data_IF_353196674031
#
_entry.id   IF_353196674031
#
_cell.length_a   1.000
_cell.length_b   1.000
_cell.length_c   1.000
_cell.angle_alpha   90.00
_cell.angle_beta   90.00
_cell.angle_gamma   90.00
#
_symmetry.space_group_name_H-M   'P 1'
#
loop_
_entity.id
_entity.type
_entity.pdbx_description
1 polymer ?
#
# COMPACT_ATOMS: atom_id res chain seq x y z
N UNK A 1 49.96 -38.39 -44.84
CA UNK A 1 49.52 -37.32 -44.90
C UNK A 1 48.02 -37.43 -43.65
N UNK A 2 47.41 -38.29 -42.87
CA UNK A 2 46.39 -38.08 -41.96
C UNK A 2 46.32 -37.23 -40.54
N UNK A 3 47.68 -36.50 -39.92
CA UNK A 3 47.94 -36.61 -38.72
C UNK A 3 47.37 -34.66 -38.69
N UNK A 4 47.85 -33.85 -39.97
CA UNK A 4 47.63 -32.67 -39.63
C UNK A 4 45.85 -31.85 -40.05
N UNK A 5 44.91 -32.99 -40.39
CA UNK A 5 43.45 -32.78 -40.62
C UNK A 5 43.05 -33.19 -39.06
N UNK A 6 43.44 -34.18 -37.96
CA UNK A 6 43.20 -34.12 -36.87
C UNK A 6 43.21 -33.24 -35.76
N UNK A 7 44.41 -32.82 -36.20
CA UNK A 7 45.15 -31.69 -35.37
C UNK A 7 44.32 -30.57 -35.38
N UNK A 8 43.71 -30.45 -36.57
CA UNK A 8 42.85 -29.04 -36.75
C UNK A 8 41.65 -29.24 -36.30
N UNK A 9 40.89 -30.52 -36.87
CA UNK A 9 39.55 -30.74 -35.70
C UNK A 9 39.83 -30.58 -34.95
N UNK A 10 40.15 -31.62 -33.44
CA UNK A 10 40.71 -31.03 -32.14
C UNK A 10 40.61 -29.60 -31.72
N UNK A 11 41.75 -28.85 -32.39
CA UNK A 11 41.72 -27.38 -31.90
C UNK A 11 40.44 -27.02 -32.10
N UNK A 12 39.69 -26.75 -33.56
CA UNK A 12 38.70 -26.32 -33.28
C UNK A 12 37.52 -27.01 -32.65
N UNK A 13 37.39 -28.22 -32.16
CA UNK A 13 36.34 -28.62 -31.36
C UNK A 13 36.60 -28.43 -30.15
N UNK A 14 37.80 -28.28 -29.46
CA UNK A 14 38.23 -27.50 -28.34
C UNK A 14 37.86 -26.20 -27.77
N UNK A 15 38.10 -24.89 -28.83
CA UNK A 15 37.59 -23.65 -29.66
C UNK A 15 36.34 -23.36 -29.14
N UNK A 16 35.63 -24.14 -29.75
CA UNK A 16 34.16 -24.27 -29.35
C UNK A 16 33.87 -24.58 -28.79
N UNK A 17 33.96 -25.73 -27.72
CA UNK A 17 33.92 -25.96 -25.83
C UNK A 17 34.24 -25.12 -25.36
N UNK A 18 35.30 -24.86 -25.26
CA UNK A 18 35.60 -23.23 -24.48
C UNK A 18 35.02 -21.80 -24.81
N UNK A 19 34.31 -22.14 -25.92
CA UNK A 19 33.30 -20.52 -26.03
C UNK A 19 32.06 -20.91 -25.52
N UNK A 20 31.40 -22.52 -25.76
CA UNK A 20 30.31 -22.82 -24.75
C UNK A 20 30.32 -22.91 -23.51
N UNK A 21 31.64 -23.12 -22.83
CA UNK A 21 31.38 -22.86 -21.23
C UNK A 21 31.52 -21.72 -21.11
N UNK A 22 32.58 -20.58 -21.83
CA UNK A 22 32.35 -19.18 -21.34
C UNK A 22 31.13 -18.58 -21.49
N UNK A 23 30.35 -19.05 -22.42
CA UNK A 23 28.81 -18.25 -22.72
C UNK A 23 27.69 -18.74 -21.50
N UNK A 24 28.24 -20.36 -21.05
CA UNK A 24 27.11 -20.92 -19.63
C UNK A 24 27.60 -19.98 -18.58
N UNK A 25 29.05 -19.84 -18.42
CA UNK A 25 29.18 -18.92 -17.28
C UNK A 25 29.02 -17.50 -17.30
N UNK A 26 28.87 -17.17 -18.24
CA UNK A 26 27.93 -15.79 -18.41
C UNK A 26 26.86 -15.78 -17.89
N UNK A 27 26.69 -16.47 -18.78
CA UNK A 27 24.65 -16.63 -18.45
C UNK A 27 23.95 -17.05 -16.74
N UNK A 28 24.96 -18.18 -16.58
CA UNK A 28 24.41 -18.56 -15.02
C UNK A 28 24.68 -16.91 -14.30
N UNK A 29 26.13 -16.53 -14.23
CA UNK A 29 25.90 -15.00 -13.90
C UNK A 29 25.16 -14.50 -13.32
N UNK A 30 24.99 -14.03 -14.99
CA UNK A 30 23.39 -13.26 -15.47
C UNK A 30 22.34 -13.23 -14.62
N UNK A 31 22.11 -14.63 -14.67
CA UNK A 31 20.70 -15.36 -14.20
C UNK A 31 20.77 -15.08 -12.78
N UNK A 32 21.80 -15.36 -11.83
CA UNK A 32 22.19 -15.50 -10.72
C UNK A 32 22.06 -13.71 -10.02
N UNK A 33 22.10 -12.60 -11.19
CA UNK A 33 22.18 -11.48 -10.69
C UNK A 33 20.88 -11.25 -10.67
N UNK A 34 19.92 -11.38 -11.58
CA UNK A 34 18.22 -11.33 -11.96
C UNK A 34 17.34 -12.08 -10.51
N UNK A 35 18.31 -12.82 -10.62
CA UNK A 35 17.68 -14.09 -9.34
C UNK A 35 17.85 -12.99 -7.66
N UNK A 36 19.13 -12.58 -7.60
CA UNK A 36 19.19 -11.98 -6.14
C UNK A 36 18.58 -10.62 -5.99
N UNK A 37 18.57 -9.46 -7.33
CA UNK A 37 17.50 -8.54 -7.62
C UNK A 37 16.11 -8.68 -7.02
N UNK A 38 15.20 -9.98 -7.71
CA UNK A 38 14.06 -10.55 -7.27
C UNK A 38 13.74 -10.90 -5.98
N UNK A 39 14.34 -11.22 -5.48
CA UNK A 39 14.72 -11.49 -4.16
C UNK A 39 15.01 -10.23 -2.91
N UNK A 40 15.71 -9.50 -3.11
CA UNK A 40 15.56 -8.43 -2.58
C UNK A 40 14.36 -7.28 -3.14
N UNK A 41 13.72 -7.94 -4.34
CA UNK A 41 12.64 -6.69 -4.46
C UNK A 41 11.33 -7.52 -3.69
N UNK A 42 11.34 -8.59 -3.54
CA UNK A 42 10.40 -9.51 -2.67
C UNK A 42 10.40 -9.28 -1.01
N UNK A 43 11.92 -9.37 -0.65
CA UNK A 43 12.35 -9.00 0.84
C UNK A 43 11.33 -7.55 0.80
N UNK A 44 12.02 -6.49 0.44
CA UNK A 44 11.44 -5.06 0.62
C UNK A 44 10.12 -4.73 0.53
N UNK A 45 9.59 -5.56 -0.36
CA UNK A 45 7.74 -5.46 -0.38
C UNK A 45 7.45 -6.32 0.89
N UNK A 46 8.25 -7.62 1.45
CA UNK A 46 7.49 -8.14 2.51
C UNK A 46 8.20 -7.08 4.15
N UNK A 47 8.91 -6.24 3.94
CA UNK A 47 9.07 -5.67 5.04
C UNK A 47 8.00 -4.17 4.73
N UNK A 48 7.99 -3.56 3.93
CA UNK A 48 6.56 -2.88 4.08
C UNK A 48 5.51 -3.15 4.11
N UNK A 49 5.03 -4.83 4.03
CA UNK A 49 3.81 -5.43 4.81
C UNK A 49 4.42 -5.97 6.05
N UNK A 50 5.02 -5.49 6.84
CA UNK A 50 5.10 -6.03 8.21
C UNK A 50 4.54 -4.91 9.46
N UNK A 51 3.98 -3.89 8.48
CA UNK A 51 2.93 -3.10 9.43
C UNK A 51 1.53 -3.35 9.33
N UNK A 52 0.84 -2.46 10.03
CA UNK A 52 -0.98 -2.63 9.77
C UNK A 52 -1.35 -0.95 10.47
N UNK A 53 -2.66 -1.24 9.78
CA UNK A 53 -3.60 0.20 10.76
C UNK A 53 -4.24 -0.15 11.56
N UNK A 54 -4.45 0.89 12.93
CA UNK A 54 -5.20 0.56 14.27
C UNK A 54 -6.22 1.28 13.80
N UNK A 55 -7.42 0.91 14.21
CA UNK A 55 -8.61 2.12 14.49
C UNK A 55 -8.65 2.07 15.64
N UNK A 56 -8.40 3.21 16.42
CA UNK A 56 -8.39 3.70 17.83
C UNK A 56 -9.24 3.83 18.31
N UNK A 57 -10.48 4.55 17.34
CA UNK A 57 -11.97 4.45 17.70
C UNK A 57 -12.65 5.15 16.48
N UNK A 58 -13.86 4.91 16.49
CA UNK A 58 -14.82 4.94 15.86
C UNK A 58 -16.16 5.63 16.49
N UNK A 59 -16.71 6.55 15.64
CA UNK A 59 -18.02 6.87 16.25
C UNK A 59 -18.24 7.77 15.04
N UNK A 60 -20.33 7.10 15.70
CA UNK A 60 -20.95 7.61 14.30
C UNK A 60 -21.70 8.72 14.98
N UNK A 61 -21.79 9.95 14.19
CA UNK A 61 -22.76 11.15 14.04
C UNK A 61 -24.02 11.49 14.41
N UNK A 62 -24.77 12.42 14.83
CA UNK A 62 -25.72 12.60 14.85
C UNK A 62 -26.79 12.43 13.80
N UNK A 63 -26.33 12.86 12.77
CA UNK A 63 -27.20 12.67 11.16
C UNK A 63 -27.33 11.17 10.68
N UNK A 64 -26.66 10.07 11.35
CA UNK A 64 -26.99 8.96 10.78
C UNK A 64 -26.12 8.28 9.77
N UNK A 65 -25.40 8.99 9.29
CA UNK A 65 -25.00 8.75 7.66
C UNK A 65 -23.66 9.14 7.38
N UNK A 66 -23.26 9.23 9.01
CA UNK A 66 -20.99 9.89 9.33
C UNK A 66 -21.11 9.14 10.24
N UNK A 67 -19.72 9.26 10.02
CA UNK A 67 -18.56 8.13 10.75
C UNK A 67 -17.50 8.90 11.12
N UNK A 68 -16.80 9.14 12.07
CA UNK A 68 -15.62 10.17 12.53
C UNK A 68 -14.91 8.33 12.47
N UNK A 69 -13.44 7.90 12.42
CA UNK A 69 -12.61 7.29 13.11
C UNK A 69 -11.53 7.86 13.02
N UNK A 70 -10.67 7.35 13.93
CA UNK A 70 -9.15 7.84 14.76
C UNK A 70 -8.16 6.02 14.26
N UNK A 71 -7.42 6.34 13.17
CA UNK A 71 -6.75 5.15 12.35
C UNK A 71 -5.30 5.67 13.08
N UNK A 72 -4.10 4.56 13.52
CA UNK A 72 -3.04 4.42 13.93
C UNK A 72 -2.49 3.80 12.55
N UNK A 73 -1.13 4.56 12.37
CA UNK A 73 -0.33 4.14 11.26
C UNK A 73 0.85 3.50 12.17
N UNK A 74 0.86 2.13 12.37
CA UNK A 74 1.31 0.88 13.12
C UNK A 74 2.75 0.16 12.26
N UNK A 75 3.69 0.97 11.49
CA UNK A 75 4.70 -0.05 10.99
C UNK A 75 4.47 0.05 9.38
N UNK A 76 3.36 0.56 8.93
CA UNK A 76 2.58 1.02 7.20
C UNK A 76 4.02 1.96 6.55
N UNK A 77 4.61 2.39 7.67
CA UNK A 77 5.67 3.35 6.53
C UNK A 77 5.08 4.76 6.54
N UNK A 78 6.11 5.70 6.04
CA UNK A 78 5.10 7.03 5.79
C UNK A 78 4.27 7.12 4.38
N UNK A 79 3.22 7.20 4.60
CA UNK A 79 2.03 7.42 3.40
C UNK A 79 1.77 8.54 3.20
N UNK A 80 2.36 9.19 1.93
CA UNK A 80 2.17 10.93 1.79
C UNK A 80 0.85 11.12 1.43
N UNK A 81 0.33 12.64 1.20
CA UNK A 81 -0.98 13.21 1.66
C UNK A 81 -1.34 13.11 0.55
N UNK A 82 -0.38 13.18 -0.61
CA UNK A 82 -0.88 13.55 -2.39
C UNK A 82 -1.26 11.98 -2.78
N UNK A 83 -0.79 10.83 -1.96
CA UNK A 83 -1.74 9.44 -1.96
C UNK A 83 -2.55 9.24 -1.54
N UNK A 84 -3.58 10.26 -1.06
CA UNK A 84 -4.34 9.72 0.08
C UNK A 84 -5.74 9.30 -1.00
N UNK A 85 -5.92 9.66 -2.37
CA UNK A 85 -6.76 9.79 -2.80
C UNK A 85 -6.62 7.85 -3.57
N UNK A 86 -5.37 7.12 -3.60
CA UNK A 86 -5.40 6.03 -3.82
C UNK A 86 -5.35 4.73 -2.78
N UNK A 87 -6.01 5.50 -1.63
CA UNK A 87 -6.05 4.56 -0.47
C UNK A 87 -7.74 4.18 -0.57
N UNK A 88 -8.03 3.21 -0.24
CA UNK A 88 -9.16 2.40 -0.19
C UNK A 88 -10.02 2.64 1.36
N UNK A 89 -10.76 2.64 1.03
CA UNK A 89 -11.71 2.91 2.15
C UNK A 89 -13.19 2.39 1.87
N UNK A 90 -13.42 1.22 2.64
CA UNK A 90 -14.68 0.43 2.64
C UNK A 90 -15.26 0.32 4.03
N UNK A 91 -16.63 1.16 4.10
CA UNK A 91 -17.74 1.16 5.48
C UNK A 91 -18.46 -0.23 5.03
N UNK A 92 -18.43 -0.86 5.97
CA UNK A 92 -19.85 -2.18 6.18
C UNK A 92 -20.31 -1.64 7.20
N UNK A 93 -21.59 -1.82 7.06
CA UNK A 93 -22.69 -1.36 8.20
C UNK A 93 -24.00 -1.94 7.63
N UNK A 94 -24.42 -1.99 8.58
CA UNK A 94 -26.59 -2.27 8.65
C UNK A 94 -27.35 -0.96 8.64
N UNK A 95 -28.24 -1.17 7.53
CA UNK A 95 -28.80 0.10 7.50
C UNK A 95 -30.17 -0.31 8.88
N UNK A 96 -30.88 0.78 9.08
CA UNK A 96 -32.13 0.81 9.61
C UNK A 96 -32.84 -0.51 9.37
N UNK A 97 -32.97 -0.56 7.90
CA UNK A 97 -34.03 -2.02 7.48
C UNK A 97 -33.88 -2.96 7.66
N UNK A 98 -32.28 -3.15 8.45
CA UNK A 98 -31.60 -4.44 9.07
C UNK A 98 -30.47 -4.96 7.54
N UNK A 99 -30.59 -4.73 6.53
CA UNK A 99 -29.91 -5.50 5.53
C UNK A 99 -28.80 -4.31 5.72
N UNK A 100 -27.26 -5.68 5.73
CA UNK A 100 -26.01 -5.26 5.37
C UNK A 100 -25.35 -5.08 4.30
N UNK A 101 -24.75 -3.63 4.18
CA UNK A 101 -24.01 -2.73 3.04
C UNK A 101 -23.08 -2.75 2.59
N UNK A 102 -22.16 -2.98 1.72
CA UNK A 102 -20.12 -2.94 1.88
C UNK A 102 -20.26 -1.80 0.87
N UNK A 103 -19.88 -0.30 1.05
CA UNK A 103 -20.00 0.36 0.28
C UNK A 103 -18.21 0.83 0.15
N UNK A 104 -17.70 1.23 -0.72
CA UNK A 104 -16.31 1.82 -1.46
C UNK A 104 -16.50 3.30 -1.31
N UNK A 105 -15.69 4.07 -0.46
CA UNK A 105 -15.96 5.86 -0.38
C UNK A 105 -14.33 6.18 -0.85
N UNK A 106 -14.86 6.88 -1.58
CA UNK A 106 -14.00 7.74 -2.88
C UNK A 106 -12.95 8.72 -1.69
N UNK A 107 -11.75 8.95 -1.70
CA UNK A 107 -11.20 10.01 -0.63
C UNK A 107 -11.88 11.81 -1.72
N UNK A 108 -12.52 12.48 -1.20
CA UNK A 108 -12.81 13.87 -1.21
C UNK A 108 -12.73 14.44 -0.09
N UNK A 109 -11.57 15.77 -0.52
CA UNK A 109 -11.04 16.43 0.50
C UNK A 109 -12.11 18.15 0.51
N UNK A 110 -12.91 18.19 -0.34
CA UNK A 110 -13.92 19.32 -0.33
C UNK A 110 -15.34 18.64 -0.10
N UNK A 111 -15.62 17.45 0.32
CA UNK A 111 -16.96 16.90 0.67
C UNK A 111 -17.70 17.26 -0.25
N UNK A 112 -17.75 17.48 -1.43
CA UNK A 112 -18.77 17.81 -2.39
C UNK A 112 -19.91 16.29 -2.53
N UNK A 113 -18.43 15.58 -2.77
CA UNK A 113 -19.49 13.83 -3.39
C UNK A 113 -20.35 13.44 -2.20
N UNK A 114 -21.68 12.85 -2.94
CA UNK A 114 -22.68 12.06 -1.86
C UNK A 114 -22.12 11.02 -1.14
N UNK A 115 -20.85 10.54 -1.28
CA UNK A 115 -20.84 9.59 -0.25
C UNK A 115 -19.04 9.90 -0.76
N UNK A 116 -17.98 9.39 0.67
CA UNK A 116 -16.83 9.59 0.57
C UNK A 116 -16.08 9.75 1.93
N UNK A 117 -15.17 10.18 1.93
CA UNK A 117 -14.06 10.56 3.24
C UNK A 117 -13.04 11.49 3.19
N UNK A 118 -13.06 11.97 4.11
CA UNK A 118 -12.00 13.18 4.21
C UNK A 118 -11.00 13.18 5.36
N UNK A 119 -10.18 13.63 5.14
CA UNK A 119 -9.21 14.12 6.75
C UNK A 119 -9.47 14.76 7.49
N UNK A 120 -9.74 14.85 8.36
CA UNK A 120 -9.75 16.38 9.45
C UNK A 120 -8.67 16.20 9.86
N UNK A 121 -7.43 15.75 10.15
CA UNK A 121 -6.13 16.25 11.09
C UNK A 121 -5.38 14.80 11.14
N UNK A 122 -3.95 15.15 11.11
CA UNK A 122 -3.36 14.25 11.59
C UNK A 122 -2.13 14.22 12.87
N UNK A 123 -2.12 13.31 13.68
CA UNK A 123 -1.91 14.16 15.47
C UNK A 123 -0.90 12.60 15.93
N UNK A 124 0.47 12.85 16.52
CA UNK A 124 1.54 12.16 17.22
C UNK A 124 1.15 12.40 18.69
N UNK A 125 0.33 11.30 19.31
CA UNK A 125 0.22 11.11 20.31
C UNK A 125 -0.81 12.41 21.12
N UNK A 126 -2.17 12.35 20.41
CA UNK A 126 -3.03 13.34 20.87
C UNK A 126 -2.44 14.97 20.46
N UNK A 127 -1.23 15.17 19.71
CA UNK A 127 -0.52 16.56 19.55
C UNK A 127 -0.98 16.31 18.04
N UNK A 128 -1.08 17.83 17.81
CA UNK A 128 -0.83 18.58 16.48
C UNK A 128 0.74 18.28 15.88
N UNK A 129 0.86 17.42 14.94
CA UNK A 129 1.64 17.04 13.74
C UNK A 129 2.50 18.34 13.77
N UNK A 130 3.56 18.26 14.25
CA UNK A 130 5.04 18.47 14.32
C UNK A 130 5.90 18.91 13.18
N UNK A 131 5.90 17.38 12.46
CA UNK A 131 7.29 17.32 12.20
C UNK A 131 7.23 17.60 10.63
N UNK A 132 6.07 17.03 9.73
CA UNK A 132 5.13 17.29 8.37
C UNK A 132 3.94 17.05 8.34
N UNK A 133 3.24 18.68 8.96
CA UNK A 133 2.05 19.28 9.06
C UNK A 133 1.22 19.00 7.72
N UNK A 134 0.20 18.50 7.60
CA UNK A 134 -0.64 18.21 6.37
C UNK A 134 -1.43 20.03 6.50
N UNK A 135 -0.86 21.19 5.60
CA UNK A 135 -1.47 22.26 5.27
C UNK A 135 -2.22 22.09 4.36
N UNK A 136 -2.86 22.88 4.39
CA UNK A 136 -4.64 22.98 3.36
C UNK A 136 -3.63 23.31 1.87
N UNK A 137 -2.47 23.70 1.74
CA UNK A 137 -2.33 24.45 0.83
C UNK A 137 -0.69 23.73 0.35
N UNK A 138 -0.14 23.33 1.20
CA UNK A 138 1.27 21.95 0.43
C UNK A 138 1.06 20.89 0.37
N UNK A 139 0.80 20.17 -0.40
CA UNK A 139 1.04 18.95 -0.21
C UNK A 139 2.42 17.93 0.01
N UNK A 140 2.80 18.45 0.83
CA UNK A 140 3.94 18.21 1.54
C UNK A 140 3.86 17.03 2.51
N UNK A 141 2.87 17.02 3.24
CA UNK A 141 2.87 16.28 4.63
C UNK A 141 2.51 14.36 4.23
N UNK A 142 2.85 13.70 4.96
CA UNK A 142 2.76 12.55 5.49
C UNK A 142 2.14 12.03 6.50
N UNK A 143 1.14 10.86 6.33
CA UNK A 143 0.95 9.96 7.50
C UNK A 143 2.58 9.22 7.70
N UNK A 144 3.02 9.00 8.61
CA UNK A 144 4.26 8.78 9.13
C UNK A 144 4.03 7.37 10.56
N UNK A 145 4.92 6.52 10.72
CA UNK A 145 4.69 5.54 12.04
C UNK A 145 4.36 5.96 12.79
N UNK A 146 3.41 5.82 13.77
CA UNK A 146 3.20 5.61 15.04
C UNK A 146 2.36 7.48 15.14
N UNK A 147 1.68 8.21 14.40
CA UNK A 147 0.97 8.68 14.12
C UNK A 147 -0.89 8.37 13.81
N UNK A 148 -1.87 9.21 14.17
CA UNK A 148 -3.12 9.28 14.23
C UNK A 148 -3.59 9.70 13.02
N UNK A 149 -4.27 9.62 12.41
CA UNK A 149 -4.88 9.75 11.48
C UNK A 149 -6.75 10.41 11.49
N UNK A 150 -6.89 11.09 11.88
CA UNK A 150 -8.34 11.72 12.22
C UNK A 150 -9.42 11.68 10.87
N UNK A 151 -10.13 10.66 10.36
CA UNK A 151 -10.83 11.04 9.19
C UNK A 151 -12.64 11.26 9.52
N UNK A 152 -12.88 11.99 8.61
CA UNK A 152 -14.75 11.58 8.55
C UNK A 152 -15.17 10.93 7.40
N UNK A 153 -16.01 9.79 7.18
CA UNK A 153 -16.61 9.29 6.33
C UNK A 153 -18.20 9.26 6.21
N UNK A 154 -18.81 9.22 4.89
CA UNK A 154 -20.13 9.62 5.24
C UNK A 154 -20.72 8.25 3.92
N UNK A 155 -22.40 8.32 4.02
CA UNK A 155 -22.94 7.60 3.24
C UNK A 155 -23.84 8.46 2.07
N UNK A 156 -24.46 8.13 1.47
CA UNK A 156 -25.43 8.65 1.08
C UNK A 156 -26.56 9.50 1.93
N UNK A 157 -26.86 10.34 2.09
CA UNK A 157 -28.22 11.07 3.44
C UNK A 157 -29.56 9.98 3.31
N UNK A 158 -29.90 8.65 2.87
CA UNK A 158 -30.85 8.51 2.68
C UNK A 158 -30.91 6.33 3.36
N UNK A 159 -29.34 6.99 3.88
CA UNK A 159 -28.93 5.53 4.12
C UNK A 159 -28.08 5.54 5.93
N UNK A 160 -29.20 5.45 6.33
CA UNK A 160 -28.97 5.28 8.24
C UNK A 160 -28.16 4.17 8.57
N UNK A 161 -27.05 4.62 8.93
CA UNK A 161 -26.00 3.31 9.41
C UNK A 161 -26.59 2.97 10.96
N UNK A 162 -27.18 1.40 10.76
CA UNK A 162 -27.25 1.19 12.65
C UNK A 162 -25.96 1.50 13.40
N UNK A 163 -26.31 0.84 14.56
CA UNK A 163 -24.95 1.06 15.23
C UNK A 163 -23.66 -0.05 15.02
N UNK A 164 -24.06 -0.74 14.09
CA UNK A 164 -23.03 -2.24 14.22
C UNK A 164 -22.60 -1.81 12.23
N UNK A 165 -21.63 -0.93 12.35
CA UNK A 165 -20.50 -0.58 11.02
C UNK A 165 -18.94 -0.88 11.50
N UNK A 166 -18.15 -1.40 10.32
CA UNK A 166 -17.37 -1.35 10.64
C UNK A 166 -15.85 -0.83 9.10
N UNK A 167 -14.88 -0.24 9.60
CA UNK A 167 -13.99 0.56 8.52
C UNK A 167 -13.00 -0.37 8.10
N UNK A 168 -12.97 -1.03 6.53
CA UNK A 168 -11.94 -0.89 6.28
C UNK A 168 -10.87 -0.15 5.11
N UNK A 169 -10.25 0.08 6.03
CA UNK A 169 -8.98 0.73 5.19
C UNK A 169 -7.49 0.18 4.63
N UNK A 170 -7.02 0.34 3.32
CA UNK A 170 -6.02 0.02 2.59
C UNK A 170 -5.60 0.74 1.87
N UNK A 171 -4.56 1.17 3.04
CA UNK A 171 -2.93 1.71 2.32
C UNK A 171 -2.60 1.90 0.56
N UNK A 172 -2.28 2.63 -0.42
CA UNK A 172 -1.49 2.49 -1.10
C UNK A 172 -0.48 1.05 -1.26
N UNK A 173 0.44 0.91 -0.08
CA UNK A 173 1.21 -0.28 -0.15
C UNK A 173 0.81 -1.38 0.43
N UNK A 174 -0.40 -1.75 0.54
CA UNK A 174 -1.08 -2.76 0.63
C UNK A 174 -1.51 -3.33 2.47
N UNK A 175 -1.02 -2.30 2.76
CA UNK A 175 -0.94 -2.51 4.32
C UNK A 175 -2.44 -2.24 4.28
N UNK A 176 -3.33 -2.90 5.53
CA UNK A 176 -4.78 -3.10 5.92
C UNK A 176 -5.48 -2.49 7.41
N UNK A 177 -6.40 -1.94 7.56
CA UNK A 177 -6.88 -2.31 8.95
C UNK A 177 -7.08 -3.54 9.83
N UNK A 178 -7.06 -3.76 11.14
CA UNK A 178 -6.97 -5.06 11.62
C UNK A 178 -7.82 -4.29 12.28
#
# INVERSE_FOLDING_TARGET
MSSLGGLIVFAVLTAVSLAVMGYMVIFMVTHNQLFMERVKYVEKIGERCKGYLEIESMEKLQDNWTVEAVIKNVGAGSIPVEDFDEIDLIMIYRNSNGSVRAEWLPYDPSGDLERGWRVLNITYHGVDELKNPVAEDLSYGFWDDEESLAIRAWTCEDQDIADEFMLIMVAPNGVRTR
#
